data_IF_569548615436
#
_entry.id   IF_569548615436
#
_cell.length_a   1.000
_cell.length_b   1.000
_cell.length_c   1.000
_cell.angle_alpha   90.00
_cell.angle_beta   90.00
_cell.angle_gamma   90.00
#
_symmetry.space_group_name_H-M   'P 1'
#
loop_
_entity.id
_entity.type
_entity.pdbx_description
1 polymer ?
#
# COMPACT_ATOMS: atom_id res chain seq x y z
N UNK A 1 26.71 7.49 9.96
CA UNK A 1 26.29 6.23 10.32
C UNK A 1 27.37 5.51 9.15
N UNK A 2 27.94 3.75 9.23
CA UNK A 2 28.13 3.08 8.21
C UNK A 2 27.28 2.52 7.95
N UNK A 3 27.16 2.40 6.14
CA UNK A 3 26.01 1.62 5.60
C UNK A 3 26.27 0.23 5.99
N UNK A 4 25.67 -0.68 6.34
CA UNK A 4 25.73 -1.76 6.43
C UNK A 4 26.25 -2.82 5.35
N UNK A 5 26.69 -3.51 5.12
CA UNK A 5 27.16 -4.60 4.41
C UNK A 5 26.68 -6.44 4.72
N UNK A 6 25.94 -6.59 3.33
CA UNK A 6 25.12 -7.71 3.93
C UNK A 6 26.51 -8.76 4.03
N UNK A 7 27.27 -8.72 3.35
CA UNK A 7 28.82 -9.95 3.16
C UNK A 7 28.78 -10.36 4.55
N UNK A 8 28.65 -9.66 5.51
CA UNK A 8 28.46 -9.84 7.10
C UNK A 8 27.97 -10.93 7.52
N UNK A 9 27.07 -11.60 6.35
CA UNK A 9 26.37 -12.86 6.70
C UNK A 9 26.53 -14.05 5.78
N UNK A 10 26.14 -15.31 5.98
CA UNK A 10 26.20 -16.45 4.82
C UNK A 10 24.73 -16.22 3.98
N UNK A 11 25.21 -16.68 2.49
CA UNK A 11 24.00 -16.39 1.65
C UNK A 11 22.89 -17.52 2.20
N UNK A 12 23.50 -18.19 2.76
CA UNK A 12 22.21 -19.19 3.35
C UNK A 12 21.33 -19.12 4.28
N UNK A 13 21.68 -17.64 5.35
CA UNK A 13 20.88 -17.13 5.94
C UNK A 13 20.02 -16.51 5.32
N UNK A 14 19.83 -16.73 3.63
CA UNK A 14 18.76 -15.73 2.71
C UNK A 14 18.11 -16.33 2.51
N UNK A 15 16.31 -16.38 2.93
CA UNK A 15 15.45 -17.23 2.13
C UNK A 15 14.57 -16.64 1.02
N UNK A 16 14.16 -17.21 -0.33
CA UNK A 16 13.98 -16.91 -1.28
C UNK A 16 12.29 -16.17 -0.25
N UNK A 17 11.79 -15.67 -0.41
CA UNK A 17 10.44 -15.07 -0.36
C UNK A 17 9.52 -14.65 -1.10
N UNK A 18 9.99 -13.69 -2.14
CA UNK A 18 9.06 -13.56 -3.35
C UNK A 18 9.67 -12.73 -4.24
N UNK A 19 9.23 -12.33 -5.76
CA UNK A 19 9.46 -11.86 -6.83
C UNK A 19 8.48 -11.00 -7.91
N UNK A 20 9.13 -9.69 -7.74
CA UNK A 20 8.23 -8.76 -8.97
C UNK A 20 8.71 -8.96 -10.69
N UNK A 21 8.50 -8.31 -11.39
CA UNK A 21 9.22 -7.22 -12.80
C UNK A 21 10.70 -6.99 -12.05
N UNK A 22 10.90 -6.49 -11.41
CA UNK A 22 11.98 -5.18 -11.34
C UNK A 22 12.73 -6.37 -9.93
N UNK A 23 12.25 -6.54 -9.26
CA UNK A 23 13.26 -7.14 -7.27
C UNK A 23 12.77 -8.22 -7.35
N UNK A 24 14.06 -8.86 -6.29
CA UNK A 24 13.35 -10.36 -5.50
C UNK A 24 13.53 -9.77 -4.37
N UNK A 25 12.95 -10.99 -3.55
CA UNK A 25 12.86 -10.42 -2.08
C UNK A 25 13.08 -11.43 -1.24
N UNK A 26 14.21 -11.69 -0.34
CA UNK A 26 14.34 -12.75 0.81
C UNK A 26 14.09 -12.21 2.07
N UNK A 27 13.66 -13.24 3.06
CA UNK A 27 14.15 -13.28 4.40
C UNK A 27 14.88 -13.61 5.07
N UNK A 28 15.80 -12.76 6.02
CA UNK A 28 16.56 -13.68 7.02
C UNK A 28 15.97 -14.76 8.02
N UNK A 29 16.63 -15.64 7.88
CA UNK A 29 16.69 -16.78 8.86
C UNK A 29 18.03 -17.25 9.20
N UNK A 30 19.09 -16.15 9.31
CA UNK A 30 20.52 -17.02 10.08
C UNK A 30 20.20 -16.49 12.14
N UNK A 31 21.51 -16.86 12.37
CA UNK A 31 21.67 -16.54 13.69
C UNK A 31 21.72 -15.31 14.56
N UNK A 32 20.19 -15.37 15.71
CA UNK A 32 20.07 -14.07 15.86
C UNK A 32 20.88 -13.26 16.55
N UNK A 33 22.32 -14.13 17.60
CA UNK A 33 23.02 -13.50 18.56
C UNK A 33 24.27 -12.92 17.57
N UNK A 34 24.83 -13.61 16.28
CA UNK A 34 25.44 -12.83 15.33
C UNK A 34 25.12 -11.87 14.46
N UNK A 35 23.67 -11.60 14.15
CA UNK A 35 23.55 -11.02 13.38
C UNK A 35 21.93 -10.19 13.64
N UNK A 36 22.32 -10.10 14.86
CA UNK A 36 21.16 -8.84 15.37
C UNK A 36 20.05 -7.66 14.19
N UNK A 37 20.34 -7.05 13.53
CA UNK A 37 20.71 -6.12 12.87
C UNK A 37 19.47 -6.67 11.49
N UNK A 38 20.02 -8.34 11.39
CA UNK A 38 19.17 -8.40 9.94
C UNK A 38 18.18 -9.79 10.67
N UNK A 39 17.48 -9.23 12.05
CA UNK A 39 16.55 -10.49 12.22
C UNK A 39 15.63 -9.57 11.96
N UNK A 40 14.48 -10.63 11.50
CA UNK A 40 13.19 -9.89 11.27
C UNK A 40 13.25 -9.08 10.16
N UNK A 41 13.99 -9.02 9.28
CA UNK A 41 14.13 -8.42 8.28
C UNK A 41 14.11 -9.28 6.61
N UNK A 42 13.93 -8.18 6.10
CA UNK A 42 13.86 -8.97 4.57
C UNK A 42 14.87 -7.88 3.94
N UNK A 43 15.91 -8.79 2.65
CA UNK A 43 16.58 -8.30 1.56
C UNK A 43 16.02 -8.18 0.50
N UNK A 44 15.73 -6.66 -0.07
CA UNK A 44 14.95 -6.38 -1.50
C UNK A 44 16.77 -6.35 -2.21
N UNK A 45 16.42 -7.30 -3.53
CA UNK A 45 17.79 -7.12 -4.45
C UNK A 45 16.89 -6.96 -6.21
N UNK A 46 17.82 -5.70 -6.57
CA UNK A 46 17.39 -5.46 -8.16
C UNK A 46 17.71 -6.73 -8.89
N UNK A 47 16.78 -7.35 -10.01
CA UNK A 47 17.29 -8.05 -11.50
C UNK A 47 17.41 -7.29 -12.00
N UNK A 48 17.81 -7.92 -13.37
CA UNK A 48 18.38 -7.67 -14.83
C UNK A 48 17.51 -6.93 -15.37
N UNK A 49 16.27 -6.41 -15.01
CA UNK A 49 15.42 -5.89 -16.12
C UNK A 49 15.43 -4.29 -16.78
N UNK A 50 15.10 -3.80 -18.15
CA UNK A 50 15.48 -2.92 -18.68
C UNK A 50 15.01 -1.37 -17.64
N UNK A 51 14.27 -1.70 -17.17
CA UNK A 51 13.43 -0.84 -16.15
C UNK A 51 14.62 -0.69 -14.96
N UNK A 52 15.41 0.94 -15.21
CA UNK A 52 15.88 1.21 -13.97
C UNK A 52 14.65 1.98 -12.98
N UNK A 53 13.96 1.52 -12.04
CA UNK A 53 13.33 2.16 -11.31
C UNK A 53 14.31 3.02 -10.69
N UNK A 54 14.49 3.89 -10.22
CA UNK A 54 14.58 5.13 -9.04
C UNK A 54 15.03 4.75 -8.18
N UNK A 55 15.37 3.27 -7.41
CA UNK A 55 15.05 2.87 -5.67
C UNK A 55 15.35 4.10 -5.22
N UNK A 56 16.49 4.06 -5.13
CA UNK A 56 17.35 5.26 -4.06
C UNK A 56 16.07 6.56 -4.15
N UNK A 57 15.81 7.64 -5.43
CA UNK A 57 14.82 8.12 -4.83
C UNK A 57 13.22 7.87 -4.17
N UNK A 58 12.76 6.32 -4.54
CA UNK A 58 11.53 5.80 -3.99
C UNK A 58 11.79 6.09 -2.34
N UNK A 59 13.28 5.31 -2.18
CA UNK A 59 13.90 5.45 -0.58
C UNK A 59 13.30 6.94 0.58
N UNK A 60 14.30 7.78 -0.67
CA UNK A 60 14.32 9.10 -0.19
C UNK A 60 12.84 9.68 -0.35
N UNK A 61 12.02 9.68 -1.00
CA UNK A 61 10.48 9.99 -0.98
C UNK A 61 10.15 9.35 0.10
N UNK A 62 10.01 8.41 0.75
CA UNK A 62 9.66 7.44 1.57
C UNK A 62 9.93 8.34 2.82
N UNK A 63 11.61 8.35 3.59
CA UNK A 63 12.37 8.94 4.27
C UNK A 63 12.28 10.20 4.52
N UNK A 64 12.11 11.23 3.59
CA UNK A 64 12.14 12.59 4.09
C UNK A 64 10.66 13.34 3.36
N UNK A 65 9.79 12.48 2.39
CA UNK A 65 8.54 13.01 2.76
C UNK A 65 7.67 12.57 3.08
N UNK A 66 7.48 10.98 3.44
CA UNK A 66 6.32 10.78 3.65
C UNK A 66 6.05 10.32 5.37
N UNK A 67 7.84 10.33 5.51
CA UNK A 67 7.56 10.51 7.55
C UNK A 67 7.01 11.69 7.87
N UNK A 68 7.30 13.29 7.39
CA UNK A 68 6.52 13.63 7.82
C UNK A 68 4.96 13.86 7.53
N UNK A 69 4.00 13.32 7.09
CA UNK A 69 2.94 13.27 7.08
C UNK A 69 1.90 11.95 7.58
N UNK A 70 3.22 10.65 7.48
CA UNK A 70 2.77 9.67 8.68
C UNK A 70 3.33 9.32 9.44
N UNK A 71 3.60 8.76 10.48
CA UNK A 71 4.46 8.70 11.84
C UNK A 71 4.93 7.90 11.22
N UNK A 72 6.46 7.75 11.23
CA UNK A 72 7.10 6.67 11.41
C UNK A 72 7.19 4.96 11.92
N UNK A 73 6.54 5.31 13.08
CA UNK A 73 6.38 3.80 13.64
C UNK A 73 5.08 2.90 12.67
N UNK A 74 4.36 3.36 11.79
CA UNK A 74 3.47 2.78 10.75
C UNK A 74 4.06 3.07 9.52
N UNK A 75 5.39 3.31 9.13
CA UNK A 75 6.28 2.98 8.03
C UNK A 75 7.10 2.14 7.89
N UNK A 76 7.56 1.72 6.74
CA UNK A 76 8.64 0.62 6.51
C UNK A 76 9.98 1.17 6.98
N UNK A 77 10.62 0.73 8.07
CA UNK A 77 11.83 1.02 8.17
C UNK A 77 12.91 0.45 6.81
N UNK A 78 13.18 1.36 6.09
CA UNK A 78 13.87 1.14 4.75
C UNK A 78 15.68 1.53 4.58
N UNK A 79 16.25 0.35 4.82
CA UNK A 79 17.59 1.13 5.15
C UNK A 79 18.93 0.48 3.62
N UNK A 80 19.61 1.17 2.99
CA UNK A 80 20.36 1.32 1.94
C UNK A 80 21.60 -0.04 2.82
N UNK A 81 21.74 -1.28 1.73
CA UNK A 81 22.88 -2.51 2.33
C UNK A 81 23.46 -2.27 1.29
N UNK A 82 24.87 -2.75 1.07
CA UNK A 82 25.99 -3.35 0.37
C UNK A 82 26.06 -4.68 0.14
N UNK A 83 26.26 -5.13 -1.13
CA UNK A 83 26.61 -6.37 -0.93
C UNK A 83 27.90 -6.45 -1.92
N UNK A 84 28.60 -7.67 -2.00
CA UNK A 84 29.64 -7.93 -3.52
C UNK A 84 29.07 -8.84 -4.71
N UNK A 85 29.49 -8.40 -5.81
CA UNK A 85 29.15 -9.55 -6.72
C UNK A 85 29.38 -10.90 -6.16
N UNK A 86 30.57 -11.50 -5.66
CA UNK A 86 30.68 -12.61 -5.24
C UNK A 86 29.85 -12.94 -4.55
N UNK A 87 29.10 -12.93 -3.65
CA UNK A 87 27.91 -12.73 -2.48
C UNK A 87 26.87 -12.82 -3.23
N UNK A 88 26.49 -12.19 -3.87
CA UNK A 88 25.35 -12.39 -4.77
C UNK A 88 25.19 -13.26 -6.09
N UNK A 89 26.33 -13.96 -6.49
CA UNK A 89 26.30 -15.14 -7.25
C UNK A 89 26.21 -16.49 -6.24
N UNK A 90 26.36 -15.88 -5.22
CA UNK A 90 25.81 -17.54 -4.38
C UNK A 90 24.78 -16.86 -3.85
N UNK A 91 24.35 -16.24 -3.93
CA UNK A 91 22.86 -16.30 -3.25
C UNK A 91 22.02 -16.49 -4.18
N UNK A 92 22.13 -16.15 -5.74
CA UNK A 92 21.44 -16.63 -6.64
C UNK A 92 21.30 -17.78 -7.10
N UNK A 93 22.76 -18.05 -6.77
CA UNK A 93 22.68 -20.04 -7.16
C UNK A 93 21.94 -20.92 -6.46
N UNK A 94 21.96 -20.52 -5.03
CA UNK A 94 21.40 -21.14 -3.82
C UNK A 94 19.50 -21.25 -3.66
N UNK A 95 18.86 -19.98 -4.67
CA UNK A 95 17.25 -19.54 -4.72
C UNK A 95 17.07 -20.34 -6.16
N UNK A 96 18.12 -20.43 -7.23
CA UNK A 96 17.49 -21.18 -8.51
C UNK A 96 16.43 -21.88 -8.29
N UNK A 97 16.59 -23.25 -7.57
CA UNK A 97 15.27 -23.95 -7.26
C UNK A 97 13.84 -23.56 -6.77
N UNK A 98 13.97 -22.30 -5.87
CA UNK A 98 12.86 -21.63 -5.11
C UNK A 98 12.02 -20.74 -5.88
N UNK A 99 12.57 -20.30 -6.80
CA UNK A 99 11.58 -19.67 -7.82
C UNK A 99 11.08 -20.04 -8.88
N UNK A 100 9.86 -19.22 -8.77
CA UNK A 100 8.73 -19.48 -10.07
C UNK A 100 9.28 -20.50 -11.36
N UNK A 101 9.46 -21.60 -11.96
CA UNK A 101 9.84 -21.59 -13.37
C UNK A 101 9.57 -20.90 -14.41
N UNK A 102 8.33 -20.35 -14.22
CA UNK A 102 8.66 -19.20 -15.73
C UNK A 102 9.17 -17.78 -15.56
N UNK A 103 10.18 -17.79 -14.78
CA UNK A 103 11.05 -16.93 -14.27
C UNK A 103 12.43 -16.53 -14.68
N UNK A 104 12.59 -16.12 -15.80
CA UNK A 104 13.55 -15.98 -16.91
C UNK A 104 14.58 -14.82 -16.29
N UNK A 105 14.34 -14.64 -15.55
CA UNK A 105 15.62 -12.75 -15.36
C UNK A 105 16.01 -13.56 -14.00
N UNK A 106 17.15 -12.42 -13.81
CA UNK A 106 18.24 -12.88 -12.53
C UNK A 106 18.77 -11.75 -11.93
N UNK A 107 19.18 -11.91 -10.59
CA UNK A 107 19.97 -10.92 -9.59
C UNK A 107 20.57 -10.23 -10.88
N UNK A 108 21.04 -9.21 -10.38
CA UNK A 108 21.94 -7.90 -11.02
C UNK A 108 23.14 -8.28 -10.20
N UNK A 109 23.85 -8.90 -10.97
CA UNK A 109 25.53 -9.11 -9.71
C UNK A 109 26.13 -7.57 -9.67
N UNK A 110 26.08 -6.71 -11.08
CA UNK A 110 26.51 -5.34 -10.87
C UNK A 110 25.97 -4.24 -9.61
N UNK A 111 24.68 -4.50 -9.66
CA UNK A 111 24.43 -4.01 -8.48
C UNK A 111 24.45 -4.19 -7.10
N UNK A 112 25.63 -3.50 -6.22
CA UNK A 112 26.35 -4.06 -5.11
C UNK A 112 25.68 -2.93 -4.06
N UNK A 113 24.25 -2.58 -4.37
CA UNK A 113 23.36 -2.04 -3.54
C UNK A 113 21.92 -2.41 -3.26
N UNK A 114 21.37 -3.15 -2.01
CA UNK A 114 20.35 -3.70 -1.69
C UNK A 114 19.73 -2.79 -1.02
N UNK A 115 18.38 -3.24 -0.45
CA UNK A 115 17.37 -2.49 0.43
C UNK A 115 17.11 -3.79 1.56
N UNK A 116 17.54 -3.26 3.04
CA UNK A 116 16.86 -3.97 3.86
C UNK A 116 15.81 -3.69 4.37
N UNK A 117 14.24 -4.30 4.85
CA UNK A 117 13.35 -3.66 5.36
C UNK A 117 12.70 -4.40 6.47
N UNK A 118 11.83 -3.91 7.09
CA UNK A 118 11.08 -4.91 7.95
C UNK A 118 10.41 -6.33 7.15
N UNK A 119 10.45 -7.83 8.04
CA UNK A 119 9.63 -8.38 7.81
C UNK A 119 7.99 -8.55 8.02
N UNK A 120 7.18 -7.96 6.96
CA UNK A 120 6.09 -7.26 7.64
C UNK A 120 4.91 -8.72 7.36
N UNK A 121 5.45 -10.10 7.10
CA UNK A 121 5.09 -11.36 6.94
C UNK A 121 5.48 -11.84 7.72
N UNK A 122 6.52 -12.16 8.56
CA UNK A 122 6.94 -13.05 9.49
C UNK A 122 6.11 -13.16 10.86
N UNK A 123 5.07 -12.92 11.15
CA UNK A 123 3.79 -12.72 12.22
C UNK A 123 3.76 -14.28 11.76
N UNK A 124 3.25 -14.92 12.25
CA UNK A 124 2.06 -16.49 12.02
C UNK A 124 1.18 -16.28 11.04
N UNK A 125 0.56 -14.99 11.15
CA UNK A 125 -0.22 -14.60 10.33
C UNK A 125 -0.25 -13.48 9.80
N UNK A 126 -0.48 -12.97 8.91
CA UNK A 126 -0.70 -11.21 7.91
C UNK A 126 -1.14 -10.71 7.19
N UNK A 127 -2.03 -9.75 7.14
CA UNK A 127 -2.72 -9.25 6.56
C UNK A 127 -2.39 -8.59 5.39
N UNK A 128 -2.59 -8.31 4.46
CA UNK A 128 -2.47 -6.94 3.13
C UNK A 128 -3.76 -6.51 3.21
N UNK A 129 -4.54 -4.98 3.50
CA UNK A 129 -5.86 -4.72 2.68
C UNK A 129 -5.27 -3.21 1.71
N UNK A 130 -5.98 -3.24 0.81
CA UNK A 130 -5.89 -2.09 0.02
C UNK A 130 -7.31 -1.59 0.20
N UNK A 131 -7.19 -0.57 1.33
CA UNK A 131 -8.33 0.46 1.55
C UNK A 131 -9.28 1.20 0.47
N UNK A 132 -8.49 1.54 -0.60
CA UNK A 132 -9.00 2.23 -1.64
C UNK A 132 -9.16 3.86 -1.07
N UNK A 133 -10.03 4.57 -1.83
CA UNK A 133 -10.71 5.86 -1.52
C UNK A 133 -11.35 6.14 -0.43
N UNK A 134 -11.27 6.97 0.54
CA UNK A 134 -11.99 7.39 2.17
C UNK A 134 -12.74 8.07 1.73
N UNK A 135 -13.14 8.42 1.07
CA UNK A 135 -14.37 9.56 0.99
C UNK A 135 -15.25 9.44 -0.31
N UNK A 136 -16.42 10.57 -0.11
CA UNK A 136 -16.87 10.73 -1.06
C UNK A 136 -17.04 12.29 -2.19
N UNK A 137 -16.66 12.20 -3.52
CA UNK A 137 -16.82 13.26 -4.12
C UNK A 137 -17.90 14.33 -3.86
N UNK A 138 -17.92 16.02 -4.03
CA UNK A 138 -18.76 16.81 -3.95
C UNK A 138 -20.42 16.04 -4.87
N UNK A 139 -21.57 15.83 -4.32
CA UNK A 139 -22.64 15.46 -5.08
C UNK A 139 -22.84 14.28 -5.86
N UNK A 140 -22.02 13.25 -5.14
CA UNK A 140 -21.96 11.98 -5.16
C UNK A 140 -22.67 11.22 -4.08
N UNK A 141 -23.18 10.36 -4.06
CA UNK A 141 -23.59 8.91 -3.06
C UNK A 141 -23.15 8.13 -3.37
N UNK A 142 -22.49 7.08 -4.28
CA UNK A 142 -22.10 6.40 -4.18
C UNK A 142 -20.32 6.59 -4.23
N UNK A 143 -19.32 5.86 -3.77
CA UNK A 143 -18.15 6.27 -3.46
C UNK A 143 -17.15 5.37 -4.58
N UNK A 144 -15.90 6.28 -5.08
CA UNK A 144 -15.25 5.34 -6.26
C UNK A 144 -15.12 4.18 -5.88
N UNK A 145 -14.71 3.35 -4.94
CA UNK A 145 -14.60 1.97 -5.24
C UNK A 145 -15.63 0.98 -5.66
N UNK A 146 -16.93 1.45 -5.22
CA UNK A 146 -18.44 0.88 -5.48
C UNK A 146 -18.74 1.43 -6.46
N UNK A 147 -18.24 2.05 -7.07
CA UNK A 147 -19.07 2.78 -8.54
C UNK A 147 -18.10 1.45 -9.63
N UNK A 148 -17.11 1.95 -9.03
CA UNK A 148 -15.71 0.66 -10.23
C UNK A 148 -16.21 -0.67 -9.71
N UNK A 149 -16.48 -1.38 -8.87
CA UNK A 149 -16.85 -2.60 -8.28
C UNK A 149 -18.00 -2.97 -9.39
N UNK A 150 -19.41 -2.21 -9.47
CA UNK A 150 -20.20 -2.31 -10.15
C UNK A 150 -19.97 -2.52 -11.86
N UNK A 151 -18.91 -1.66 -12.21
CA UNK A 151 -18.69 -2.08 -13.64
C UNK A 151 -17.94 -2.89 -14.03
N UNK A 152 -16.96 -3.23 -12.95
CA UNK A 152 -16.28 -4.34 -13.14
C UNK A 152 -17.02 -6.25 -12.71
N UNK A 153 -18.23 -5.81 -12.37
CA UNK A 153 -19.45 -7.02 -12.10
C UNK A 153 -18.90 -7.17 -10.99
N UNK A 154 -18.08 -7.33 -9.89
CA UNK A 154 -17.33 -7.86 -8.96
C UNK A 154 -18.86 -8.26 -7.72
N UNK A 155 -18.68 -8.97 -7.21
CA UNK A 155 -19.64 -9.23 -6.59
C UNK A 155 -19.18 -9.12 -4.90
N UNK A 156 -18.99 -7.95 -4.34
CA UNK A 156 -18.74 -7.77 -3.07
C UNK A 156 -19.45 -6.85 -2.05
N UNK A 157 -19.66 -6.90 -1.31
CA UNK A 157 -20.93 -5.63 -0.13
C UNK A 157 -19.22 -4.98 0.68
N UNK A 158 -18.23 -5.02 0.19
CA UNK A 158 -17.08 -4.11 0.81
C UNK A 158 -17.42 -2.55 0.63
N UNK A 159 -16.73 -1.88 1.29
CA UNK A 159 -17.26 -0.24 0.84
C UNK A 159 -16.09 0.46 1.61
N UNK A 160 -15.15 1.20 0.97
CA UNK A 160 -14.30 1.93 1.47
C UNK A 160 -14.22 2.80 3.22
N UNK A 161 -15.34 3.05 2.77
CA UNK A 161 -16.16 4.68 3.47
C UNK A 161 -16.64 3.83 5.36
N UNK A 162 -16.56 2.73 5.09
CA UNK A 162 -16.74 1.29 5.86
C UNK A 162 -15.62 1.56 7.04
N UNK A 163 -14.39 1.04 6.26
CA UNK A 163 -13.15 0.77 6.82
C UNK A 163 -12.58 2.06 7.50
N UNK A 164 -12.93 2.98 6.63
CA UNK A 164 -12.47 4.62 7.83
C UNK A 164 -13.47 5.16 8.30
N UNK A 165 -14.90 4.45 8.81
CA UNK A 165 -15.39 5.20 9.55
C UNK A 165 -15.17 5.65 11.33
N UNK A 166 -16.01 5.87 11.89
CA UNK A 166 -15.61 6.03 13.47
C UNK A 166 -16.62 4.65 14.10
N UNK A 167 -17.38 3.85 13.12
CA UNK A 167 -18.06 2.88 13.92
C UNK A 167 -17.45 1.62 13.89
N UNK A 168 -16.61 1.33 14.77
CA UNK A 168 -16.50 -0.13 15.50
C UNK A 168 -17.45 -1.44 14.04
N UNK A 169 -18.69 -0.90 14.29
CA UNK A 169 -19.85 -1.71 13.69
C UNK A 169 -19.41 -1.95 12.13
N UNK A 170 -19.13 -0.88 11.44
CA UNK A 170 -19.19 -1.27 10.09
C UNK A 170 -17.61 -1.01 9.61
N UNK A 171 -16.76 -1.18 10.58
CA UNK A 171 -15.42 -1.79 10.28
C UNK A 171 -15.26 -3.07 10.05
N UNK A 172 -16.18 -3.80 11.66
CA UNK A 172 -15.97 -4.91 11.05
C UNK A 172 -16.50 -5.64 9.77
N UNK A 173 -18.35 -4.73 9.66
CA UNK A 173 -18.75 -5.83 8.21
C UNK A 173 -17.96 -4.91 6.97
N UNK A 174 -16.95 -4.43 6.63
CA UNK A 174 -16.40 -3.87 5.85
C UNK A 174 -14.92 -5.41 5.84
N UNK A 175 -14.90 -5.74 7.23
CA UNK A 175 -13.77 -6.80 7.23
C UNK A 175 -14.48 -8.28 6.65
N UNK A 176 -15.43 -8.55 7.59
CA UNK A 176 -16.19 -9.66 7.06
C UNK A 176 -16.41 -9.58 4.99
N UNK A 177 -16.85 -8.17 4.98
CA UNK A 177 -17.23 -8.22 3.31
C UNK A 177 -15.55 -8.31 2.30
N UNK A 178 -14.16 -7.82 3.02
CA UNK A 178 -13.10 -8.20 2.23
C UNK A 178 -12.74 -9.66 2.44
N UNK A 179 -12.71 -10.55 3.97
CA UNK A 179 -12.61 -11.96 3.79
C UNK A 179 -13.62 -12.76 3.40
N UNK A 180 -14.84 -12.22 3.06
CA UNK A 180 -16.00 -13.44 2.45
C UNK A 180 -15.62 -12.98 0.91
N UNK A 181 -15.51 -11.76 0.09
CA UNK A 181 -15.02 -11.83 -1.54
C UNK A 181 -13.76 -12.13 -1.35
N UNK A 182 -12.30 -12.51 -0.76
CA UNK A 182 -11.62 -13.29 -0.73
C UNK A 182 -11.41 -14.62 -1.32
N UNK A 183 -12.40 -15.19 0.08
CA UNK A 183 -12.87 -16.62 -0.15
C UNK A 183 -14.03 -17.01 -1.02
N UNK A 184 -14.45 -16.13 -1.55
CA UNK A 184 -15.20 -16.73 -3.29
C UNK A 184 -14.53 -16.64 -4.05
N UNK A 185 -13.77 -15.80 -4.07
CA UNK A 185 -13.18 -15.29 -5.43
C UNK A 185 -11.88 -16.05 -6.16
N UNK A 186 -11.58 -16.94 -5.27
CA UNK A 186 -10.15 -17.78 -5.51
C UNK A 186 -8.61 -16.80 -5.88
N UNK A 187 -9.04 -15.60 -5.03
CA UNK A 187 -7.72 -15.11 -4.71
C UNK A 187 -7.56 -13.80 -6.04
N UNK A 188 -7.84 -13.82 -7.04
CA UNK A 188 -8.06 -12.85 -8.11
C UNK A 188 -7.95 -11.44 -7.86
N UNK A 189 -8.60 -11.40 -6.51
CA UNK A 189 -8.56 -9.86 -6.27
C UNK A 189 -7.72 -9.61 -5.32
N UNK A 190 -6.86 -7.96 -5.39
CA UNK A 190 -6.07 -7.31 -4.53
C UNK A 190 -5.99 -6.57 -3.45
N UNK A 191 -7.34 -6.48 -3.09
CA UNK A 191 -7.81 -5.53 -2.12
C UNK A 191 -7.79 -6.18 -0.52
N UNK A 192 -7.82 -7.47 -0.71
CA UNK A 192 -7.56 -8.25 0.91
C UNK A 192 -6.35 -10.18 0.45
N UNK A 193 -4.93 -9.59 1.21
CA UNK A 193 -4.38 -11.14 1.03
C UNK A 193 -4.08 -11.17 2.46
N UNK A 194 -4.00 -12.97 2.70
CA UNK A 194 -3.91 -13.39 3.68
C UNK A 194 -1.79 -14.07 3.38
N UNK A 195 -0.97 -13.40 4.34
CA UNK A 195 0.42 -14.41 4.95
C UNK A 195 0.17 -15.30 5.80
N UNK A 196 0.58 -16.18 5.91
CA UNK A 196 1.00 -17.65 6.96
C UNK A 196 1.97 -18.00 6.83
N UNK A 197 3.30 -18.02 8.41
CA UNK A 197 4.38 -18.69 8.16
C UNK A 197 4.67 -18.03 6.99
N UNK A 198 5.26 -16.76 6.89
CA UNK A 198 5.78 -16.19 5.98
C UNK A 198 5.44 -16.37 4.15
N UNK A 199 4.27 -16.66 3.71
CA UNK A 199 4.02 -17.41 2.81
C UNK A 199 2.44 -16.01 2.38
N UNK A 200 2.21 -16.32 0.95
CA UNK A 200 0.96 -15.90 0.47
C UNK A 200 0.22 -17.15 0.44
N UNK A 201 -1.06 -16.88 1.59
CA UNK A 201 -1.89 -18.59 1.35
C UNK A 201 -3.00 -17.76 0.07
N UNK A 202 -3.43 -18.85 -0.37
CA UNK A 202 -5.43 -19.22 -0.39
C UNK A 202 -5.97 -19.66 0.33
N UNK A 203 -7.55 -19.31 -0.03
CA UNK A 203 -8.61 -19.62 0.80
C UNK A 203 -8.57 -20.77 1.35
N UNK A 204 -8.08 -22.24 0.18
CA UNK A 204 -8.39 -23.25 0.74
C UNK A 204 -6.70 -24.01 1.71
N UNK A 205 -5.87 -23.05 1.16
CA UNK A 205 -4.58 -23.51 1.98
C UNK A 205 -4.76 -22.85 3.19
N UNK A 206 -5.83 -22.04 4.02
CA UNK A 206 -5.61 -21.46 4.88
C UNK A 206 -5.53 -22.06 6.34
N UNK A 207 -6.59 -22.79 6.30
CA UNK A 207 -6.66 -23.68 7.10
C UNK A 207 -6.13 -24.69 7.47
N UNK A 208 -6.04 -25.71 6.37
CA UNK A 208 -4.33 -26.56 6.89
C UNK A 208 -2.69 -25.58 7.44
N UNK A 209 -2.88 -24.52 6.29
CA UNK A 209 -1.95 -23.61 7.27
C UNK A 209 -1.97 -23.50 8.28
N UNK A 210 -2.92 -22.61 9.16
CA UNK A 210 -3.25 -22.55 10.46
C UNK A 210 -2.88 -23.75 10.90
N UNK A 211 -3.63 -24.99 10.84
CA UNK A 211 -2.98 -26.08 11.65
C UNK A 211 -1.63 -26.59 12.24
N UNK A 212 -0.94 -26.18 10.47
CA UNK A 212 0.31 -26.47 10.99
C UNK A 212 1.00 -25.61 11.46
N UNK A 213 0.65 -24.15 11.66
CA UNK A 213 1.18 -23.33 12.74
C UNK A 213 1.14 -23.58 14.10
N UNK A 214 0.02 -24.41 13.96
CA UNK A 214 -0.30 -25.24 15.72
C UNK A 214 -1.57 -24.30 16.26
N UNK A 215 -2.64 -24.04 15.65
CA UNK A 215 -3.51 -22.90 15.67
C UNK A 215 -4.62 -24.24 15.69
N UNK A 216 -5.28 -24.44 17.09
CA UNK A 216 -6.63 -25.20 17.22
C UNK A 216 -7.73 -25.40 16.51
N UNK A 217 -7.97 -24.86 15.27
CA UNK A 217 -9.21 -24.50 14.37
C UNK A 217 -9.51 -25.89 13.79
N UNK A 218 -11.10 -26.06 13.67
CA UNK A 218 -11.64 -27.17 13.49
C UNK A 218 -12.47 -26.61 12.31
N UNK A 219 -12.53 -25.75 12.07
CA UNK A 219 -13.79 -25.16 10.64
C UNK A 219 -13.21 -24.11 9.71
N UNK A 220 -13.34 -23.89 8.36
CA UNK A 220 -13.42 -22.29 7.60
C UNK A 220 -14.10 -21.27 8.39
N UNK A 221 -15.32 -21.75 9.08
CA UNK A 221 -16.13 -20.74 9.69
C UNK A 221 -15.33 -20.04 10.76
N UNK A 222 -14.71 -21.38 11.90
CA UNK A 222 -14.04 -20.71 13.07
C UNK A 222 -12.28 -19.82 12.47
N UNK A 223 -12.01 -20.19 11.50
CA UNK A 223 -10.87 -19.09 10.67
C UNK A 223 -11.44 -18.12 10.43
N UNK A 224 -12.56 -17.87 9.68
CA UNK A 224 -12.85 -16.51 9.11
C UNK A 224 -13.29 -15.74 10.45
N UNK A 225 -13.71 -16.23 11.02
CA UNK A 225 -14.10 -15.28 12.85
C UNK A 225 -12.96 -15.13 13.12
N UNK A 226 -12.08 -16.05 13.44
CA UNK A 226 -10.73 -15.65 14.19
C UNK A 226 -10.20 -14.51 13.24
N UNK A 227 -9.90 -14.54 12.17
CA UNK A 227 -9.08 -13.64 11.05
C UNK A 227 -9.74 -12.02 11.22
N UNK A 228 -11.30 -12.41 11.19
CA UNK A 228 -11.52 -10.98 11.01
C UNK A 228 -12.21 -10.40 12.25
N UNK A 229 -12.24 -11.19 13.67
CA UNK A 229 -12.36 -10.55 15.21
C UNK A 229 -10.76 -9.82 15.64
N UNK A 230 -9.97 -10.51 15.15
CA UNK A 230 -8.27 -10.30 15.38
C UNK A 230 -7.68 -8.85 14.57
N UNK A 231 -8.42 -8.85 13.13
CA UNK A 231 -8.27 -7.87 12.38
C UNK A 231 -8.93 -6.40 12.96
N UNK A 232 -10.36 -6.78 12.94
CA UNK A 232 -10.88 -5.55 13.68
C UNK A 232 -10.47 -5.01 15.03
N UNK A 233 -9.97 -6.11 16.20
CA UNK A 233 -9.38 -5.41 17.37
C UNK A 233 -8.00 -4.83 17.02
N UNK A 234 -7.33 -5.06 16.44
CA UNK A 234 -6.06 -3.76 15.57
C UNK A 234 -6.70 -3.00 15.20
N UNK A 235 -7.41 -3.21 14.42
CA UNK A 235 -8.11 -1.81 14.09
C UNK A 235 -8.88 -0.57 14.59
N UNK A 236 -9.22 -1.23 15.60
CA UNK A 236 -10.18 -0.11 16.27
C UNK A 236 -9.63 0.30 17.39
N UNK A 237 -8.02 0.05 17.71
CA UNK A 237 -7.16 0.80 18.88
C UNK A 237 -7.21 1.84 18.90
N UNK A 238 -6.96 2.63 19.52
CA UNK A 238 -6.80 4.56 19.59
C UNK A 238 -5.82 4.58 18.23
N UNK A 239 -4.58 4.29 18.28
CA UNK A 239 -3.84 4.06 17.29
C UNK A 239 -3.94 4.06 15.86
N UNK A 240 -4.59 2.95 15.79
CA UNK A 240 -5.28 2.86 14.12
C UNK A 240 -6.11 3.26 13.54
N UNK A 241 -6.94 3.72 14.63
CA UNK A 241 -7.96 4.70 14.30
C UNK A 241 -7.46 6.16 14.03
N UNK A 242 -6.38 6.96 14.78
CA UNK A 242 -5.87 7.58 14.34
C UNK A 242 -5.01 7.62 12.85
N UNK A 243 -4.35 6.66 12.57
CA UNK A 243 -3.63 6.32 11.17
C UNK A 243 -4.93 6.28 10.53
N UNK A 244 -6.07 5.85 9.92
CA UNK A 244 -7.05 5.76 9.33
C UNK A 244 -7.23 6.90 9.45
N UNK A 245 -7.86 8.37 10.47
CA UNK A 245 -8.05 9.07 10.03
C UNK A 245 -7.02 10.33 9.62
N UNK A 246 -5.70 9.95 9.78
CA UNK A 246 -4.77 10.81 8.60
C UNK A 246 -4.55 10.49 7.62
N UNK A 247 -5.01 9.27 7.15
CA UNK A 247 -5.12 8.68 5.89
C UNK A 247 -6.02 9.40 5.26
N UNK A 248 -7.66 9.34 5.96
CA UNK A 248 -8.60 9.87 5.32
C UNK A 248 -8.31 11.47 5.07
N UNK A 249 -7.66 12.37 5.79
CA UNK A 249 -7.32 13.51 6.06
C UNK A 249 -6.42 14.15 4.46
N UNK A 250 -5.54 13.38 4.76
CA UNK A 250 -4.25 13.09 3.55
C UNK A 250 -4.81 13.12 2.07
N UNK A 251 -5.90 11.76 1.94
CA UNK A 251 -6.69 11.29 0.89
C UNK A 251 -7.65 12.39 0.53
N UNK A 252 -7.90 13.00 1.18
CA UNK A 252 -9.11 14.15 0.63
C UNK A 252 -8.22 15.59 0.58
N UNK A 253 -7.78 15.82 1.75
CA UNK A 253 -7.39 17.41 1.45
C UNK A 253 -6.65 17.87 0.47
N UNK A 254 -5.57 16.37 -0.16
CA UNK A 254 -5.02 16.89 -1.09
C UNK A 254 -5.66 16.53 -2.67
N UNK A 255 -6.68 15.58 -2.81
CA UNK A 255 -7.54 15.76 -3.90
C UNK A 255 -7.93 16.86 -4.50
N UNK A 256 -8.75 17.66 -3.46
CA UNK A 256 -9.20 18.98 -3.98
C UNK A 256 -10.00 19.27 -4.71
N UNK A 257 -10.14 19.56 -6.14
CA UNK A 257 -11.09 19.33 -6.97
C UNK A 257 -11.06 18.36 -7.56
N UNK A 258 -10.35 17.25 -7.74
CA UNK A 258 -10.17 15.87 -7.77
C UNK A 258 -9.10 15.96 -9.20
N UNK A 259 -9.31 15.11 -10.41
CA UNK A 259 -9.12 15.12 -12.00
C UNK A 259 -9.55 15.74 -12.39
N UNK A 260 -11.22 15.99 -12.26
CA UNK A 260 -11.42 16.91 -13.86
C UNK A 260 -11.40 18.17 -13.47
N UNK A 261 -11.22 18.35 -11.88
CA UNK A 261 -10.33 20.07 -11.74
C UNK A 261 -9.39 20.24 -11.95
N UNK A 262 -8.11 19.51 -11.95
CA UNK A 262 -6.92 19.61 -12.48
C UNK A 262 -7.03 19.42 -13.69
N UNK A 263 -7.57 18.96 -14.59
CA UNK A 263 -7.46 18.54 -16.03
C UNK A 263 -8.51 19.98 -16.47
N UNK A 264 -8.94 20.61 -16.12
CA UNK A 264 -9.68 21.69 -16.52
C UNK A 264 -8.69 22.71 -16.10
N UNK A 265 -8.21 22.77 -15.10
CA UNK A 265 -7.01 24.04 -14.79
C UNK A 265 -5.59 23.86 -16.05
N UNK A 266 -5.30 22.05 -16.41
CA UNK A 266 -4.14 21.97 -17.20
C UNK A 266 -5.15 22.92 -18.55
N UNK A 267 -6.19 22.56 -18.94
CA UNK A 267 -6.34 22.94 -20.24
C UNK A 267 -6.69 24.54 -20.09
N UNK A 268 -6.86 24.99 -19.38
CA UNK A 268 -6.54 27.15 -19.40
C UNK A 268 -5.12 27.42 -19.48
N UNK A 269 -4.11 26.66 -19.21
CA UNK A 269 -2.59 26.66 -19.12
C UNK A 269 -2.03 26.34 -20.34
N UNK A 270 -2.26 25.12 -20.96
CA UNK A 270 -1.89 24.17 -21.75
C UNK A 270 -2.91 24.18 -22.87
N UNK A 271 -3.96 24.90 -23.02
CA UNK A 271 -4.87 25.00 -24.43
C UNK A 271 -4.82 23.53 -25.12
N UNK A 272 -5.42 22.45 -24.11
CA UNK A 272 -5.60 21.07 -24.89
C UNK A 272 -5.11 20.05 -25.00
N UNK A 273 -3.87 19.94 -24.42
CA UNK A 273 -2.60 18.67 -24.25
C UNK A 273 -3.24 17.83 -23.98
N UNK A 274 -3.16 16.50 -24.08
CA UNK A 274 -2.78 15.70 -22.95
C UNK A 274 -2.64 15.76 -21.40
N UNK A 275 -3.47 15.63 -20.69
CA UNK A 275 -3.22 16.30 -19.42
C UNK A 275 -1.90 15.09 -18.68
N UNK A 276 -0.81 16.11 -18.31
CA UNK A 276 0.50 15.66 -17.89
C UNK A 276 1.28 15.04 -19.31
N UNK A 277 1.34 15.45 -20.18
CA UNK A 277 2.47 14.89 -21.56
C UNK A 277 2.77 16.31 -20.85
N UNK A 278 4.44 15.87 -21.57
CA UNK A 278 5.64 17.22 -21.47
C UNK A 278 6.01 17.59 -20.44
N UNK A 279 5.43 17.77 -18.66
CA UNK A 279 5.34 17.76 -17.96
C UNK A 279 6.63 16.77 -17.57
N UNK A 280 7.73 17.15 -16.44
CA UNK A 280 8.70 16.77 -15.46
C UNK A 280 8.32 16.26 -14.44
N UNK A 281 8.75 14.78 -14.02
CA UNK A 281 8.38 14.26 -13.02
C UNK A 281 8.91 15.63 -11.60
N UNK A 282 8.37 15.57 -10.59
CA UNK A 282 8.55 16.16 -9.38
C UNK A 282 9.71 16.15 -8.75
N UNK A 283 11.01 16.20 -8.75
CA UNK A 283 12.24 16.56 -8.23
C UNK A 283 11.80 16.32 -6.52
N UNK A 284 12.76 15.85 -5.57
CA UNK A 284 12.72 15.55 -4.08
C UNK A 284 12.15 17.19 -3.67
N UNK A 285 13.00 17.97 -4.03
CA UNK A 285 13.30 19.50 -3.40
C UNK A 285 11.52 20.46 -3.39
N UNK A 286 11.20 19.93 -4.66
CA UNK A 286 9.51 20.43 -5.27
C UNK A 286 9.12 19.40 -4.21
N UNK A 287 9.53 18.49 -3.68
CA UNK A 287 7.97 17.79 -2.98
C UNK A 287 8.32 18.46 -1.57
N UNK A 288 9.42 18.20 -0.87
CA UNK A 288 9.82 19.04 0.60
C UNK A 288 9.49 20.69 0.05
N UNK A 289 9.02 21.49 -0.71
CA UNK A 289 8.78 22.61 -0.65
C UNK A 289 7.13 22.91 -0.79
N UNK A 290 6.99 21.83 -0.99
CA UNK A 290 5.41 21.63 -1.84
C UNK A 290 4.95 21.13 -0.12
N UNK A 291 5.71 20.13 0.91
CA UNK A 291 4.57 19.70 2.02
C UNK A 291 5.04 20.93 2.80
N UNK A 292 5.92 21.73 3.12
CA UNK A 292 6.64 22.81 4.15
C UNK A 292 5.27 24.27 3.55
N UNK A 293 5.04 24.33 2.55
CA UNK A 293 3.65 24.95 1.74
C UNK A 293 2.35 24.16 2.60
N UNK A 294 2.24 23.85 2.03
CA UNK A 294 0.78 22.93 2.43
C UNK A 294 0.26 22.37 3.66
N UNK A 295 1.36 22.11 4.13
CA UNK A 295 1.08 21.92 5.98
C UNK A 295 2.00 22.18 7.16
N UNK A 296 2.84 23.02 6.55
CA UNK A 296 3.47 24.30 7.64
C UNK A 296 3.11 24.97 7.78
N UNK A 297 2.85 25.92 6.56
CA UNK A 297 2.25 27.53 6.53
C UNK A 297 0.88 27.55 6.68
N UNK A 298 -0.22 26.37 6.74
CA UNK A 298 -0.87 27.14 6.96
C UNK A 298 -1.77 27.68 8.42
N UNK A 299 -0.95 28.16 8.94
CA UNK A 299 -0.84 28.86 10.66
C UNK A 299 -0.17 30.36 9.96
N UNK A 300 0.14 30.74 8.92
CA UNK A 300 0.56 32.29 9.09
C UNK A 300 -0.21 33.05 7.80
N UNK A 301 -0.71 33.98 8.41
CA UNK A 301 -1.75 35.25 8.22
C UNK A 301 -0.78 36.01 6.50
N UNK A 302 0.34 35.55 6.29
CA UNK A 302 0.69 36.00 5.19
C UNK A 302 0.34 35.40 3.74
N UNK A 303 -0.29 36.16 2.98
CA UNK A 303 -1.48 35.69 1.69
C UNK A 303 -0.36 34.96 0.81
N UNK A 304 -0.08 33.81 0.34
CA UNK A 304 0.74 33.66 -0.81
C UNK A 304 0.84 34.97 -2.04
N UNK A 305 2.35 35.14 -2.50
CA UNK A 305 1.58 36.63 -3.73
C UNK A 305 1.36 35.46 -4.85
N UNK A 306 0.26 36.42 -5.51
CA UNK A 306 -0.39 35.89 -7.26
C UNK A 306 0.86 34.76 -7.64
N UNK A 307 0.07 33.70 -7.29
CA UNK A 307 0.79 32.69 -8.35
C UNK A 307 0.25 32.38 -9.61
N UNK A 308 1.17 32.36 -10.54
CA UNK A 308 1.24 32.74 -11.80
C UNK A 308 -0.20 30.89 -12.50
N UNK A 309 -0.82 30.81 -13.23
CA UNK A 309 -1.73 29.65 -13.48
C UNK A 309 -0.61 28.52 -13.83
N UNK A 310 0.69 28.73 -14.02
CA UNK A 310 1.69 27.40 -14.26
C UNK A 310 2.12 26.80 -12.77
N UNK A 311 2.06 28.15 -11.77
CA UNK A 311 2.65 27.63 -10.43
C UNK A 311 1.61 26.81 -9.69
N UNK A 312 0.37 27.37 -10.12
CA UNK A 312 -0.95 27.13 -9.63
C UNK A 312 -1.51 25.57 -10.41
N UNK A 313 -0.77 25.18 -11.68
CA UNK A 313 -0.93 23.77 -12.22
C UNK A 313 -0.04 23.10 -11.29
N UNK A 314 1.14 23.52 -11.19
CA UNK A 314 2.26 22.53 -10.46
C UNK A 314 1.48 22.45 -9.44
N UNK A 315 1.74 23.40 -8.41
CA UNK A 315 1.33 22.92 -7.09
C UNK A 315 -0.05 21.97 -6.80
N UNK A 316 -1.22 21.82 -7.71
CA UNK A 316 -2.15 20.79 -7.65
C UNK A 316 -1.94 19.55 -8.59
N UNK A 317 -0.67 19.24 -9.18
CA UNK A 317 -0.12 17.91 -9.87
C UNK A 317 0.10 17.62 -8.71
N UNK A 318 1.35 18.30 -7.89
CA UNK A 318 1.78 17.69 -6.30
C UNK A 318 1.03 17.26 -5.68
N UNK A 319 0.01 18.04 -5.13
CA UNK A 319 -1.29 17.90 -4.46
C UNK A 319 -1.97 16.23 -4.76
N UNK A 320 -2.60 16.21 -6.37
CA UNK A 320 -2.76 14.81 -6.50
C UNK A 320 -3.03 13.93 -7.03
N UNK A 321 -1.24 14.00 -7.34
CA UNK A 321 -0.09 12.83 -7.26
C UNK A 321 -0.06 12.11 -5.68
N UNK A 322 0.22 13.05 -4.52
CA UNK A 322 0.24 12.64 -3.50
C UNK A 322 -0.90 12.40 -2.58
N UNK A 323 -2.00 12.68 -3.09
CA UNK A 323 -3.57 11.89 -2.60
C UNK A 323 -4.18 10.73 -3.84
N UNK A 324 -3.10 10.82 -4.49
CA UNK A 324 -3.00 9.13 -5.10
C UNK A 324 -2.10 8.07 -4.93
N UNK A 325 -0.90 8.75 -4.43
CA UNK A 325 -0.83 7.79 -3.47
C UNK A 325 -1.01 6.99 -2.15
N UNK A 326 -1.93 7.96 -1.42
CA UNK A 326 -2.58 7.18 -0.22
C UNK A 326 -3.77 6.55 -0.40
N UNK A 327 -4.35 6.87 -1.88
CA UNK A 327 -5.43 6.15 -2.35
C UNK A 327 -5.43 5.31 -2.64
N UNK A 328 -4.49 4.51 -3.01
CA UNK A 328 -3.61 3.05 -4.01
C UNK A 328 -2.81 2.40 -2.83
N UNK A 329 -2.05 3.06 -1.63
CA UNK A 329 -1.17 2.58 -0.83
C UNK A 329 -2.07 1.11 0.18
N UNK A 330 -1.32 0.52 0.48
CA UNK A 330 -1.55 -0.67 1.77
C UNK A 330 -1.24 -0.85 3.20
N UNK A 331 -2.06 -1.49 3.52
CA UNK A 331 -2.32 -1.78 4.86
C UNK A 331 -1.59 -3.16 5.66
N UNK A 332 -0.60 -3.21 5.96
CA UNK A 332 -0.24 -4.55 6.68
C UNK A 332 -0.26 -4.31 8.00
N UNK A 333 -1.32 -5.55 8.21
CA UNK A 333 -1.65 -5.75 9.83
C UNK A 333 -0.84 -7.00 10.35
N UNK A 334 -0.26 -7.06 10.88
CA UNK A 334 0.88 -8.11 11.78
C UNK A 334 -0.02 -8.88 13.02
N UNK A 335 -0.52 -9.85 12.91
CA UNK A 335 -1.65 -10.58 13.50
C UNK A 335 -0.99 -11.54 14.80
N UNK A 336 -0.50 -11.16 15.58
CA UNK A 336 0.73 -12.11 16.31
C UNK A 336 -0.42 -12.94 17.49
N UNK A 337 -1.34 -12.82 17.93
CA UNK A 337 -2.15 -13.11 18.86
C UNK A 337 -3.23 -13.70 18.68
N UNK A 338 -3.21 -14.63 16.82
CA UNK A 338 -3.52 -15.74 16.76
C UNK A 338 -3.25 -16.49 17.22
N UNK A 339 -1.97 -16.92 17.81
CA UNK A 339 -0.98 -17.98 18.61
C UNK A 339 -1.15 -17.72 19.81
N UNK A 340 -2.36 -18.46 20.83
CA UNK A 340 -2.78 -17.75 21.92
C UNK A 340 -2.77 -19.46 22.74
N UNK A 341 -1.76 -20.07 23.54
CA UNK A 341 -1.15 -20.61 24.60
C UNK A 341 0.43 -20.49 24.77
N UNK A 342 0.88 -20.97 23.99
CA UNK A 342 1.75 -21.49 24.02
C UNK A 342 3.08 -20.54 23.57
N UNK A 343 3.55 -19.30 23.07
CA UNK A 343 4.21 -18.39 22.43
C UNK A 343 4.12 -16.97 23.22
N UNK A 344 5.47 -16.40 23.78
CA UNK A 344 4.87 -15.19 24.63
C UNK A 344 4.97 -13.91 23.44
N UNK A 345 3.24 -13.05 23.84
CA UNK A 345 3.05 -11.97 22.88
C UNK A 345 4.70 -10.90 22.68
N UNK A 346 5.70 -11.29 23.73
CA UNK A 346 6.57 -10.30 23.16
C UNK A 346 7.52 -10.52 21.54
N UNK A 347 7.27 -12.07 21.06
CA UNK A 347 7.77 -12.41 20.02
C UNK A 347 7.00 -11.74 18.54
N UNK A 348 5.92 -11.14 18.89
CA UNK A 348 5.88 -10.62 17.68
C UNK A 348 4.83 -9.40 18.07
N UNK A 349 5.11 -8.09 18.10
CA UNK A 349 4.56 -7.01 18.71
C UNK A 349 3.10 -6.74 17.25
N UNK A 350 1.90 -6.74 17.74
CA UNK A 350 0.82 -6.34 16.61
C UNK A 350 1.79 -4.84 15.93
N UNK A 351 1.74 -4.92 14.73
CA UNK A 351 2.24 -4.16 14.13
C UNK A 351 1.18 -3.64 12.63
N UNK A 352 0.61 -2.09 12.58
CA UNK A 352 0.30 -1.87 11.40
C UNK A 352 1.35 -0.65 10.22
N UNK A 353 1.69 -0.90 9.26
CA UNK A 353 2.32 -0.14 8.41
C UNK A 353 1.51 -0.10 6.95
N UNK A 354 1.48 0.87 6.58
CA UNK A 354 1.45 1.24 5.39
C UNK A 354 2.61 1.48 4.39
N UNK A 355 2.51 0.74 3.17
CA UNK A 355 3.18 0.24 1.95
C UNK A 355 2.87 1.07 1.08
N UNK A 356 3.39 0.59 -0.21
CA UNK A 356 3.13 0.80 -1.64
C UNK A 356 2.86 2.69 -1.76
N UNK A 357 3.66 3.37 -0.96
CA UNK A 357 3.84 4.73 -0.87
C UNK A 357 4.96 5.44 -1.98
N UNK A 358 5.33 4.88 -3.34
CA UNK A 358 5.88 5.23 -3.78
C UNK A 358 5.34 6.48 -4.53
N UNK A 359 6.12 7.20 -5.34
CA UNK A 359 5.91 8.41 -6.00
C UNK A 359 5.02 8.05 -7.23
N UNK A 360 4.05 8.94 -7.54
CA UNK A 360 3.04 8.42 -8.59
C UNK A 360 4.39 9.26 -9.63
N UNK A 361 3.58 8.62 -10.96
CA UNK A 361 4.60 9.41 -12.36
C UNK A 361 3.44 10.15 -12.52
N UNK A 362 3.69 11.52 -13.40
CA UNK A 362 2.89 12.66 -13.81
C UNK A 362 2.44 12.28 -15.20
N UNK A 363 2.70 11.09 -15.93
CA UNK A 363 2.39 10.35 -17.21
C UNK A 363 1.38 9.72 -16.73
N UNK A 364 0.64 9.30 -15.43
CA UNK A 364 -0.71 8.45 -15.01
C UNK A 364 -1.95 9.47 -15.51
N UNK A 365 -1.71 10.90 -15.58
CA UNK A 365 -3.12 11.65 -14.82
C UNK A 365 -4.31 11.74 -16.02
N UNK A 366 -3.48 11.52 -16.92
CA UNK A 366 -4.23 11.46 -18.48
C UNK A 366 -5.28 10.01 -18.12
N UNK A 367 -4.40 9.09 -17.62
CA UNK A 367 -4.94 7.54 -17.56
C UNK A 367 -6.27 7.87 -16.71
N UNK A 368 -5.63 8.32 -15.62
CA UNK A 368 -6.71 8.23 -14.56
C UNK A 368 -8.20 9.13 -15.00
N UNK A 369 -7.79 10.24 -15.43
CA UNK A 369 -8.82 10.99 -15.58
C UNK A 369 -9.84 9.96 -16.94
N UNK A 370 -8.96 9.61 -17.77
CA UNK A 370 -10.29 8.53 -18.49
C UNK A 370 -10.42 7.45 -17.69
N UNK A 371 -9.86 7.03 -16.75
CA UNK A 371 -10.30 6.03 -16.03
C UNK A 371 -11.96 6.32 -15.09
N UNK A 372 -11.97 7.89 -14.80
CA UNK A 372 -12.39 8.23 -13.96
C UNK A 372 -13.97 8.85 -14.72
N UNK A 373 -13.47 8.79 -15.85
CA UNK A 373 -15.04 9.20 -16.40
C UNK A 373 -15.39 7.70 -16.94
N UNK A 374 -14.78 6.78 -17.60
CA UNK A 374 -15.16 5.85 -17.96
C UNK A 374 -16.05 5.41 -17.18
N UNK A 375 -15.58 5.40 -15.61
CA UNK A 375 -16.63 4.54 -14.49
C UNK A 375 -17.63 5.34 -14.30
N UNK A 376 -17.44 6.59 -14.19
CA UNK A 376 -18.70 7.94 -13.91
C UNK A 376 -19.69 6.98 -14.84
N UNK A 377 -19.39 7.74 -16.08
CA UNK A 377 -19.96 7.40 -17.16
C UNK A 377 -21.00 5.89 -17.22
N UNK A 378 -20.19 4.73 -17.29
CA UNK A 378 -20.58 2.95 -16.77
C UNK A 378 -21.37 2.95 -16.06
N UNK A 379 -21.23 3.25 -14.49
CA UNK A 379 -21.90 3.63 -13.48
C UNK A 379 -23.39 4.06 -13.69
N UNK A 380 -23.48 5.47 -14.54
CA UNK A 380 -24.64 6.02 -14.90
C UNK A 380 -25.84 5.18 -15.76
N UNK A 381 -25.34 4.35 -16.78
CA UNK A 381 -25.96 3.81 -17.89
C UNK A 381 -26.23 2.36 -16.73
N UNK A 382 -25.39 1.37 -16.09
CA UNK A 382 -26.17 0.42 -15.19
C UNK A 382 -27.05 1.10 -14.53
N UNK A 383 -27.14 2.29 -13.80
CA UNK A 383 -27.90 2.34 -12.92
C UNK A 383 -29.09 2.70 -13.62
N UNK A 384 -29.56 3.45 -14.69
CA UNK A 384 -30.23 4.03 -15.43
C UNK A 384 -30.84 3.07 -16.22
N UNK A 385 -30.07 1.49 -16.56
CA UNK A 385 -30.65 0.72 -17.21
C UNK A 385 -31.22 -0.62 -16.25
N UNK A 386 -31.30 -0.04 -15.04
CA UNK A 386 -31.21 -0.65 -13.64
C UNK A 386 -30.63 -2.47 -13.91
N UNK A 387 -29.81 -2.45 -14.31
CA UNK A 387 -28.48 -3.70 -14.30
C UNK A 387 -27.76 -3.25 -12.76
N UNK A 388 -27.79 -2.28 -12.44
CA UNK A 388 -27.31 -2.21 -11.07
C UNK A 388 -28.05 -1.22 -10.02
N UNK A 389 -27.97 -1.61 -8.53
CA UNK A 389 -28.52 -0.78 -7.86
C UNK A 389 -27.59 0.38 -7.42
N UNK A 390 -28.35 2.07 -7.40
CA UNK A 390 -27.39 2.61 -6.26
C UNK A 390 -27.35 2.56 -5.06
N UNK A 391 -26.28 2.42 -4.96
CA UNK A 391 -25.90 2.28 -3.67
C UNK A 391 -25.18 3.36 -3.02
N UNK A 392 -26.02 3.77 -2.04
CA UNK A 392 -26.21 4.61 -1.22
C UNK A 392 -24.80 4.63 0.34
N UNK A 393 -23.71 5.19 -0.03
CA UNK A 393 -22.28 5.07 0.80
C UNK A 393 -22.36 6.06 2.17
N UNK A 394 -22.19 5.71 3.08
CA UNK A 394 -22.24 6.65 4.05
C UNK A 394 -20.45 7.12 4.38
N UNK A 395 -20.25 8.33 3.99
CA UNK A 395 -19.19 9.19 4.17
C UNK A 395 -19.66 9.99 6.18
N UNK A 396 -18.96 8.98 7.04
CA UNK A 396 -19.09 10.11 8.25
C UNK A 396 -18.43 11.08 8.52
N UNK A 397 -17.60 11.37 7.73
CA UNK A 397 -16.70 12.56 7.70
C UNK A 397 -16.89 13.97 6.81
N UNK A 398 -17.83 13.72 6.19
CA UNK A 398 -18.44 14.75 5.09
C UNK A 398 -19.09 15.40 6.18
N UNK A 399 -18.66 16.86 6.33
CA UNK A 399 -19.28 17.77 6.73
C UNK A 399 -20.28 18.57 6.34
N UNK A 400 -20.63 18.55 5.25
CA UNK A 400 -22.19 18.60 4.18
C UNK A 400 -22.84 17.15 3.99
N UNK A 401 -23.81 17.12 4.51
CA UNK A 401 -24.99 16.38 3.99
C UNK A 401 -26.46 17.42 4.14
#
# INVERSE_FOLDING_TARGET
MSIPDITTTSPHHWKYLSEGGANIVFSYDGPRDADERFYGKVLRLRKNSTAVEDEENAVLFQAEIISRLVSQKHLVDVEIVLSSPSWLEKLSSLCTNSRPTWRTDNIDLECTKGFLASNLVSSPISAEIKPKWSFLRLGMCTCRFCMHSSCRGWTTTYCPLDIFSASPTRIKNALYALYDWWSDDAATQNNFRLFAGGSLVSPDDLLPTSQRLGLLLSSEKEVRELVVETLHASLVQPESLLLLKTLNALQRTLDGEGIEGLASLWNRVHQKTTVGNGYFQPTLDEWKSFITEHFERQGSSVSPPAQSDEDQLRYHILSYLLSSTFKDCSIMIMLPGLLHHSLPISSFPSRITLIDLDQKPVQRLQKWLEQDRNIQQRYTELVSQKEAMKKECVDEWCLER
#
